data_IF_554739837178
#
_entry.id   IF_554739837178
#
_cell.length_a   1.000
_cell.length_b   1.000
_cell.length_c   1.000
_cell.angle_alpha   90.00
_cell.angle_beta   90.00
_cell.angle_gamma   90.00
#
_symmetry.space_group_name_H-M   'P 1'
#
loop_
_entity.id
_entity.type
_entity.pdbx_description
1 polymer ?
#
# COMPACT_ATOMS: atom_id res chain seq x y z
N UNK A 1 8.16 11.88 -17.03
CA UNK A 1 8.28 11.65 -15.68
C UNK A 1 7.13 11.36 -14.96
N UNK A 2 6.50 10.16 -14.67
CA UNK A 2 5.25 9.80 -14.02
C UNK A 2 5.10 9.90 -13.15
N UNK A 3 4.40 11.03 -12.81
CA UNK A 3 3.50 11.28 -11.32
C UNK A 3 2.90 10.31 -10.88
N UNK A 4 3.44 9.53 -9.58
CA UNK A 4 2.99 8.65 -9.13
C UNK A 4 2.25 9.22 -7.97
N UNK A 5 0.75 8.47 -8.12
CA UNK A 5 -0.56 8.69 -7.15
C UNK A 5 -0.56 7.56 -6.17
N UNK A 6 -1.18 8.03 -4.86
CA UNK A 6 -1.27 6.96 -4.13
C UNK A 6 -1.92 5.64 -4.43
N UNK A 7 -2.94 6.05 -5.25
CA UNK A 7 -3.41 4.42 -5.58
C UNK A 7 -2.31 4.04 -6.14
N UNK A 8 -1.51 4.51 -7.10
CA UNK A 8 -0.56 3.57 -8.17
C UNK A 8 0.28 2.80 -6.89
N UNK A 9 0.72 3.31 -5.73
CA UNK A 9 1.21 3.34 -4.52
C UNK A 9 0.76 2.13 -3.67
N UNK A 10 -0.72 2.15 -3.67
CA UNK A 10 -1.63 0.65 -2.99
C UNK A 10 -1.68 -0.45 -3.79
N UNK A 11 -1.81 -0.21 -5.04
CA UNK A 11 -1.79 -1.15 -6.46
C UNK A 11 -0.48 -1.87 -6.45
N UNK A 12 0.50 -1.55 -6.59
CA UNK A 12 1.86 -1.87 -6.18
C UNK A 12 2.07 -2.81 -4.71
N UNK A 13 1.64 -1.82 -4.17
CA UNK A 13 1.54 -2.38 -2.97
C UNK A 13 0.86 -4.04 -2.49
N UNK A 14 -0.60 -4.32 -3.58
CA UNK A 14 -0.79 -5.30 -3.80
C UNK A 14 -0.71 -6.44 -4.48
N UNK A 15 0.24 -5.66 -5.61
CA UNK A 15 0.92 -6.51 -6.33
C UNK A 15 1.82 -7.42 -5.66
N UNK A 16 2.54 -6.83 -5.04
CA UNK A 16 4.25 -6.82 -4.09
C UNK A 16 3.15 -8.28 -3.04
N UNK A 17 2.36 -8.13 -2.48
CA UNK A 17 1.89 -8.42 -1.02
C UNK A 17 1.30 -9.84 -1.74
N UNK A 18 0.40 -9.98 -3.02
CA UNK A 18 0.39 -11.47 -3.10
C UNK A 18 1.53 -12.15 -4.34
N UNK A 19 2.45 -11.50 -4.45
CA UNK A 19 3.66 -12.12 -4.90
C UNK A 19 4.26 -12.70 -3.59
N UNK A 20 4.21 -12.37 -2.69
CA UNK A 20 4.71 -12.30 -1.64
C UNK A 20 3.73 -13.88 -0.62
N UNK A 21 3.09 -13.68 -1.30
CA UNK A 21 1.49 -14.93 -0.40
C UNK A 21 1.35 -13.90 0.61
N UNK A 22 1.35 -12.99 0.92
CA UNK A 22 0.65 -12.13 2.05
C UNK A 22 -0.82 -12.00 1.99
N UNK A 23 -1.42 -12.03 0.89
CA UNK A 23 -2.79 -11.52 0.47
C UNK A 23 -3.00 -11.96 -0.95
N UNK A 24 -4.19 -12.85 -0.92
CA UNK A 24 -4.65 -13.61 -2.30
C UNK A 24 -5.71 -12.75 -3.26
N UNK A 25 -6.51 -11.65 -2.26
CA UNK A 25 -7.71 -11.04 -3.25
C UNK A 25 -7.28 -9.16 -2.65
N UNK A 26 -7.89 -8.45 -3.23
CA UNK A 26 -7.90 -7.01 -3.17
C UNK A 26 -9.16 -7.20 -1.78
N UNK A 27 -9.98 -7.42 -1.86
CA UNK A 27 -10.80 -8.00 -0.39
C UNK A 27 -9.90 -7.95 0.45
N UNK A 28 -9.27 -9.10 0.93
CA UNK A 28 -8.35 -9.39 1.54
C UNK A 28 -7.10 -8.48 2.37
N UNK A 29 -6.24 -7.91 0.65
CA UNK A 29 -5.21 -7.09 1.45
C UNK A 29 -6.04 -5.47 1.83
N UNK A 30 -7.95 -5.13 1.27
CA UNK A 30 -7.89 -4.06 1.65
C UNK A 30 -8.32 -4.07 3.93
N UNK A 31 -8.66 -5.46 4.21
CA UNK A 31 -8.76 -5.98 5.60
C UNK A 31 -7.49 -6.05 6.19
N UNK A 32 -6.66 -6.71 6.25
CA UNK A 32 -5.85 -7.24 6.74
C UNK A 32 -4.64 -6.81 6.46
N UNK A 33 -4.83 -5.36 5.29
CA UNK A 33 -3.19 -4.80 5.26
C UNK A 33 -3.40 -3.05 5.92
N UNK A 34 -4.88 -2.88 5.27
CA UNK A 34 -5.36 -1.48 5.20
C UNK A 34 -6.26 -1.25 6.23
N UNK A 35 -6.70 -2.17 6.93
CA UNK A 35 -7.45 -1.99 7.91
C UNK A 35 -9.20 -1.40 7.56
N UNK A 36 -9.34 -1.22 5.81
CA UNK A 36 -10.75 -0.89 5.19
C UNK A 36 -11.11 -2.02 4.95
N UNK A 37 -13.03 -2.06 4.90
CA UNK A 37 -13.39 -2.98 4.57
C UNK A 37 -13.13 -3.44 2.55
N UNK A 38 -13.57 -4.46 3.01
CA UNK A 38 -13.67 -5.91 1.10
C UNK A 38 -13.16 -4.85 0.02
N UNK A 39 -14.18 -3.95 -0.13
CA UNK A 39 -14.28 -3.25 -1.10
C UNK A 39 -13.35 -1.89 -1.31
N UNK A 40 -12.64 -1.44 -0.23
CA UNK A 40 -11.94 -0.48 0.01
C UNK A 40 -11.08 -0.29 -1.78
N UNK A 41 -10.01 -1.32 -1.88
CA UNK A 41 -9.31 -0.56 -2.88
C UNK A 41 -10.03 -0.98 -4.40
N UNK A 42 -10.91 -1.30 -4.63
CA UNK A 42 -11.51 -1.70 -6.07
C UNK A 42 -12.58 -0.32 -5.72
N UNK A 43 -12.88 0.01 -4.94
CA UNK A 43 -13.77 1.16 -4.66
C UNK A 43 -12.96 2.81 -5.24
N UNK A 44 -12.00 2.91 -4.72
CA UNK A 44 -10.64 3.90 -4.23
C UNK A 44 -10.04 4.05 -5.71
N UNK A 45 -9.46 2.43 -6.60
CA UNK A 45 -9.39 2.94 -7.94
C UNK A 45 -10.30 3.09 -9.18
N UNK A 46 -11.80 2.27 -8.62
CA UNK A 46 -13.22 3.03 -9.52
C UNK A 46 -13.30 4.21 -9.98
N UNK A 47 -13.31 4.76 -8.76
CA UNK A 47 -13.82 6.03 -8.39
C UNK A 47 -12.83 7.48 -8.69
N UNK A 48 -11.30 6.91 -9.26
CA UNK A 48 -10.13 7.57 -9.26
C UNK A 48 -10.15 8.58 -7.84
N UNK A 49 -10.31 7.75 -6.55
CA UNK A 49 -10.62 9.02 -5.30
C UNK A 49 -8.65 8.98 -4.62
N UNK A 50 -8.56 9.55 -4.19
CA UNK A 50 -6.89 10.30 -3.58
C UNK A 50 -7.66 9.37 -1.91
N UNK A 51 -6.18 8.68 -1.52
CA UNK A 51 -6.52 7.64 0.24
C UNK A 51 -6.22 8.88 1.06
N UNK A 52 -6.54 8.71 2.27
CA UNK A 52 -6.16 9.55 3.16
C UNK A 52 -4.65 9.25 3.63
N UNK A 53 -3.99 9.67 4.22
CA UNK A 53 -2.74 9.20 4.52
C UNK A 53 -2.61 8.50 5.59
N UNK A 54 -3.52 8.43 6.51
CA UNK A 54 -3.77 7.39 7.14
C UNK A 54 -3.70 5.68 6.92
N UNK A 55 -4.02 5.24 5.42
CA UNK A 55 -4.25 4.40 4.98
C UNK A 55 -3.14 4.26 4.49
N UNK A 56 -1.63 4.86 4.45
CA UNK A 56 -0.47 4.64 3.94
C UNK A 56 0.54 4.34 5.46
N UNK A 57 0.30 4.95 6.32
CA UNK A 57 0.66 4.75 7.57
C UNK A 57 -0.24 3.67 8.57
N UNK A 58 -1.39 2.79 8.27
CA UNK A 58 -1.90 1.40 8.37
C UNK A 58 -0.57 0.24 7.82
N UNK A 59 -0.86 0.78 6.21
CA UNK A 59 -0.15 0.15 5.47
C UNK A 59 1.21 -0.56 5.63
N UNK A 60 1.97 0.92 6.70
CA UNK A 60 3.40 0.90 7.02
C UNK A 60 3.63 0.25 8.00
N UNK A 61 2.67 0.49 8.98
CA UNK A 61 2.47 -0.05 10.30
C UNK A 61 2.29 -2.37 10.16
N UNK A 62 1.26 -2.28 9.26
CA UNK A 62 0.97 -3.74 8.83
C UNK A 62 2.32 -4.38 8.02
N UNK A 63 3.34 -3.73 7.54
CA UNK A 63 4.14 -4.08 6.93
C UNK A 63 5.26 -4.56 7.95
N UNK A 64 5.22 -3.48 9.31
CA UNK A 64 6.53 -3.43 9.78
C UNK A 64 6.53 -4.76 11.05
N UNK A 65 4.65 -4.71 11.40
CA UNK A 65 4.61 -6.11 11.71
C UNK A 65 4.48 -7.75 11.61
N UNK A 66 5.02 -7.57 10.31
CA UNK A 66 5.13 -8.65 9.72
C UNK A 66 6.18 -9.22 9.28
N UNK A 67 7.48 -8.61 9.28
CA UNK A 67 8.93 -8.40 8.47
C UNK A 67 9.68 -7.58 9.45
N UNK A 68 10.53 -8.15 10.60
CA UNK A 68 11.19 -7.42 11.32
C UNK A 68 12.30 -7.08 10.61
N UNK A 69 12.77 -7.85 9.75
CA UNK A 69 14.36 -8.62 9.16
C UNK A 69 14.10 -7.98 7.60
N UNK A 70 13.27 -7.54 6.70
CA UNK A 70 13.22 -7.32 5.29
C UNK A 70 13.36 -5.68 5.16
N UNK A 71 13.74 -5.08 5.92
CA UNK A 71 13.75 -3.38 6.28
C UNK A 71 14.64 -2.99 5.21
N UNK A 72 15.71 -3.38 4.92
CA UNK A 72 16.67 -3.24 3.46
C UNK A 72 16.12 -3.16 1.92
N UNK A 73 14.71 -4.06 2.00
CA UNK A 73 14.20 -3.86 0.53
C UNK A 73 12.85 -2.61 0.58
N UNK A 74 12.43 -2.19 1.76
CA UNK A 74 11.62 -1.96 1.70
C UNK A 74 11.78 -0.27 1.80
N UNK A 75 13.64 0.36 2.28
CA UNK A 75 14.10 1.52 2.21
C UNK A 75 14.03 2.19 0.84
N UNK A 76 14.03 1.22 -0.33
CA UNK A 76 13.96 2.23 -1.64
C UNK A 76 13.02 2.70 -1.86
N UNK A 77 11.47 2.41 -1.12
CA UNK A 77 10.23 3.03 -1.29
C UNK A 77 10.28 4.34 -0.68
N UNK A 78 10.54 4.24 0.57
CA UNK A 78 10.62 5.36 1.78
C UNK A 78 11.72 6.62 1.04
N UNK A 79 12.56 6.55 0.31
CA UNK A 79 13.50 7.35 -0.84
C UNK A 79 12.46 7.71 -2.05
N UNK A 80 11.84 7.17 -2.42
CA UNK A 80 10.92 7.84 -3.32
C UNK A 80 9.32 8.35 -2.83
N UNK A 81 9.52 8.77 -1.87
CA UNK A 81 8.14 9.32 -0.83
C UNK A 81 8.10 10.80 -0.03
N UNK A 82 9.50 11.36 0.05
CA UNK A 82 9.69 12.36 0.56
C UNK A 82 9.98 13.31 -0.91
N UNK A 83 10.35 12.70 -1.92
CA UNK A 83 10.30 13.76 -3.04
C UNK A 83 8.62 13.88 -3.36
N UNK A 84 7.70 13.69 -3.18
CA UNK A 84 6.44 13.84 -3.37
C UNK A 84 5.98 15.33 -3.00
N UNK A 85 6.59 15.65 -1.42
CA UNK A 85 5.67 16.17 -0.47
C UNK A 85 7.04 17.55 -0.45
N UNK A 86 8.04 17.73 -1.88
CA UNK A 86 9.47 18.85 -1.57
C UNK A 86 8.87 19.91 -2.69
#
# INVERSE_FOLDING_TARGET
MTVWNVMDVLEQAYALAGQLGLVHSKAEFSERMLGKGASYLSSMSARQRYPSKDVLLTLESKLLERNPISLHRIQRLQSSWRTLWA
#
